data_IF_297906668779
#
_entry.id   IF_297906668779
#
_cell.length_a   1.000
_cell.length_b   1.000
_cell.length_c   1.000
_cell.angle_alpha   90.00
_cell.angle_beta   90.00
_cell.angle_gamma   90.00
#
_symmetry.space_group_name_H-M   'P 1'
#
loop_
_entity.id
_entity.type
_entity.pdbx_description
1 polymer ?
#
# COMPACT_ATOMS: atom_id res chain seq x y z
N UNK A 1 -30.24 45.13 -22.20
CA UNK A 1 -29.23 44.35 -21.60
C UNK A 1 -28.86 43.19 -21.67
N UNK A 2 -28.38 43.21 -23.10
CA UNK A 2 -28.04 42.11 -23.86
C UNK A 2 -26.73 41.05 -23.42
N UNK A 3 -27.15 39.78 -22.88
CA UNK A 3 -26.05 38.62 -22.59
C UNK A 3 -25.31 38.31 -23.44
N UNK A 4 -24.18 38.70 -23.71
CA UNK A 4 -22.79 37.93 -24.57
C UNK A 4 -22.77 36.27 -24.58
N UNK A 5 -23.50 35.45 -24.86
CA UNK A 5 -23.31 34.06 -25.23
C UNK A 5 -21.85 33.61 -25.38
N UNK A 6 -21.17 32.54 -23.96
CA UNK A 6 -19.83 32.35 -23.82
C UNK A 6 -19.77 31.43 -24.81
N UNK A 7 -19.04 31.17 -25.96
CA UNK A 7 -18.76 29.74 -27.13
C UNK A 7 -18.22 28.43 -25.95
N UNK A 8 -19.02 27.56 -26.11
CA UNK A 8 -18.98 26.34 -25.62
C UNK A 8 -17.42 25.78 -25.94
N UNK A 9 -16.14 26.08 -25.48
CA UNK A 9 -14.74 25.41 -25.93
C UNK A 9 -15.17 24.08 -26.10
N UNK A 10 -14.31 23.13 -27.54
CA UNK A 10 -14.63 22.09 -27.19
C UNK A 10 -13.41 21.36 -26.39
N UNK A 11 -13.57 20.27 -25.69
CA UNK A 11 -12.17 19.63 -24.95
C UNK A 11 -11.14 19.18 -25.90
N UNK A 12 -9.86 19.62 -25.59
CA UNK A 12 -8.77 19.69 -26.54
C UNK A 12 -8.53 18.21 -26.25
N UNK A 13 -8.27 17.16 -26.85
CA UNK A 13 -7.73 15.84 -26.45
C UNK A 13 -6.51 15.56 -26.59
N UNK A 14 -5.77 15.63 -25.49
CA UNK A 14 -4.32 15.62 -25.12
C UNK A 14 -4.03 14.11 -25.49
N UNK A 15 -3.09 14.36 -26.45
CA UNK A 15 -2.75 13.32 -27.19
C UNK A 15 -2.21 11.88 -26.51
N UNK A 16 -2.42 10.40 -26.30
CA UNK A 16 -1.60 9.68 -25.38
C UNK A 16 -0.65 9.30 -24.83
N UNK A 17 0.38 9.97 -25.39
CA UNK A 17 1.64 10.18 -25.64
C UNK A 17 2.61 10.81 -24.32
N UNK A 18 1.70 11.92 -24.42
CA UNK A 18 1.60 13.49 -23.02
C UNK A 18 0.96 12.61 -21.82
N UNK A 19 0.08 11.62 -21.57
CA UNK A 19 -0.32 10.71 -20.78
C UNK A 19 0.56 10.19 -20.03
N UNK A 20 1.54 8.89 -20.53
CA UNK A 20 2.49 8.73 -20.58
C UNK A 20 3.69 9.04 -19.84
N UNK A 21 4.03 10.48 -20.28
CA UNK A 21 5.62 10.51 -19.58
C UNK A 21 4.85 11.57 -18.51
N UNK A 22 3.75 11.93 -18.27
CA UNK A 22 3.11 12.31 -16.52
C UNK A 22 3.44 11.26 -16.19
N UNK A 23 3.25 9.96 -16.06
CA UNK A 23 3.41 8.74 -14.85
C UNK A 23 4.55 8.14 -14.28
N UNK A 24 5.79 8.73 -15.44
CA UNK A 24 7.44 8.44 -15.20
C UNK A 24 7.98 9.34 -14.10
N UNK A 25 7.56 10.07 -13.26
CA UNK A 25 7.61 11.43 -12.73
C UNK A 25 7.25 11.62 -11.76
N UNK A 26 7.58 10.43 -10.42
CA UNK A 26 7.06 10.58 -9.10
C UNK A 26 9.05 10.36 -9.14
N UNK A 27 9.85 11.48 -8.59
CA UNK A 27 10.67 11.33 -7.94
C UNK A 27 11.06 11.40 -7.27
N UNK A 28 11.13 10.40 -5.98
CA UNK A 28 10.54 10.39 -4.59
C UNK A 28 12.03 11.71 -4.17
N UNK A 29 11.35 12.70 -3.67
CA UNK A 29 12.33 13.72 -2.99
C UNK A 29 13.26 12.48 -1.97
N UNK A 30 14.56 12.53 -2.10
CA UNK A 30 15.76 12.32 -1.28
C UNK A 30 15.60 13.03 -0.38
N UNK A 31 15.08 12.80 0.98
CA UNK A 31 15.02 13.23 2.21
C UNK A 31 16.18 13.53 2.80
N UNK A 32 16.58 14.98 3.13
CA UNK A 32 17.57 14.76 4.15
C UNK A 32 17.76 14.81 4.91
N UNK A 33 18.00 13.49 5.89
CA UNK A 33 17.55 13.70 7.50
C UNK A 33 18.82 14.54 8.50
N UNK A 34 19.71 15.12 7.68
CA UNK A 34 20.81 16.20 8.50
C UNK A 34 19.88 17.50 8.71
N UNK A 35 19.03 17.58 7.74
CA UNK A 35 18.12 18.86 7.97
C UNK A 35 16.97 18.82 8.61
N UNK A 36 16.18 17.58 7.94
CA UNK A 36 14.90 17.30 8.40
C UNK A 36 15.05 15.99 9.27
N UNK A 37 15.67 16.25 10.48
CA UNK A 37 15.93 14.40 11.19
C UNK A 37 14.44 14.20 11.91
N UNK A 38 13.27 14.93 11.77
CA UNK A 38 11.57 14.86 12.66
C UNK A 38 10.70 14.09 10.89
N UNK A 39 11.36 13.94 9.61
CA UNK A 39 11.31 13.36 8.83
C UNK A 39 10.32 11.68 9.01
N UNK A 40 9.43 11.12 8.65
CA UNK A 40 8.91 9.87 8.91
C UNK A 40 10.16 9.01 8.22
N UNK A 41 10.84 9.14 6.93
CA UNK A 41 11.85 8.54 6.42
C UNK A 41 13.25 8.03 6.81
N UNK A 42 13.10 9.04 7.75
CA UNK A 42 14.72 9.55 8.76
C UNK A 42 14.34 7.84 10.22
N UNK A 43 13.58 7.78 9.64
CA UNK A 43 13.62 5.83 10.67
C UNK A 43 13.80 4.72 10.16
N UNK A 44 15.11 4.59 11.12
CA UNK A 44 15.32 3.18 10.11
C UNK A 44 14.80 2.17 10.70
N UNK A 45 14.43 1.34 9.48
CA UNK A 45 13.50 -0.15 9.67
C UNK A 45 14.40 -1.16 9.78
N UNK A 46 13.91 -2.34 10.28
CA UNK A 46 14.51 -3.58 10.29
C UNK A 46 14.77 -3.88 8.86
N UNK A 47 16.11 -4.82 8.60
CA UNK A 47 16.34 -4.78 7.40
C UNK A 47 15.70 -6.73 6.87
N UNK A 48 14.90 -6.27 6.19
CA UNK A 48 14.42 -7.25 5.30
C UNK A 48 12.62 -7.23 6.25
N UNK A 49 12.29 -6.46 7.51
CA UNK A 49 11.05 -6.53 7.96
C UNK A 49 10.93 -4.77 7.88
N UNK A 50 10.17 -4.39 6.78
CA UNK A 50 10.47 -2.95 6.89
C UNK A 50 8.69 -2.63 7.53
N UNK A 51 8.28 -3.43 8.25
CA UNK A 51 7.68 -2.88 8.86
C UNK A 51 7.63 -2.66 10.77
N UNK A 52 9.32 -2.86 10.72
CA UNK A 52 9.32 -3.28 12.16
C UNK A 52 10.70 -2.10 12.19
N UNK A 53 10.70 -0.93 13.48
CA UNK A 53 11.82 -0.90 13.68
C UNK A 53 12.89 -0.63 14.41
N UNK A 54 13.93 -0.76 13.72
CA UNK A 54 15.30 -1.45 14.56
C UNK A 54 15.26 -1.58 15.82
N UNK A 55 15.53 0.15 16.03
CA UNK A 55 15.98 0.92 17.30
C UNK A 55 14.57 1.04 18.65
N UNK A 56 13.79 0.25 18.00
CA UNK A 56 12.54 0.34 19.21
C UNK A 56 11.94 -1.05 19.09
N UNK A 57 12.90 -1.82 20.07
CA UNK A 57 12.96 -3.15 20.65
C UNK A 57 12.07 -3.65 22.03
N UNK A 58 12.63 -2.92 22.92
CA UNK A 58 11.87 -2.97 24.31
C UNK A 58 11.00 -1.56 24.56
N UNK A 59 10.48 -1.72 25.91
CA UNK A 59 9.34 -1.54 26.44
C UNK A 59 9.97 0.16 26.75
N UNK A 60 11.15 0.34 27.20
CA UNK A 60 11.59 1.48 27.30
C UNK A 60 12.15 2.44 26.53
N UNK A 61 12.31 1.91 25.12
CA UNK A 61 13.26 2.41 24.36
C UNK A 61 13.07 3.71 23.66
N UNK A 62 13.42 4.64 23.33
CA UNK A 62 13.06 5.78 23.22
C UNK A 62 12.10 6.14 21.45
N UNK A 63 11.02 6.50 21.43
CA UNK A 63 10.67 6.39 19.72
C UNK A 63 11.10 7.61 19.47
N UNK A 64 11.94 8.00 18.78
CA UNK A 64 12.10 9.71 18.29
C UNK A 64 10.86 10.19 16.87
N UNK A 65 10.79 11.22 17.49
CA UNK A 65 9.95 11.85 16.08
C UNK A 65 9.46 11.27 14.71
N UNK A 66 10.54 10.79 14.40
CA UNK A 66 10.69 10.34 12.86
C UNK A 66 9.73 9.34 12.90
N UNK A 67 10.28 8.07 14.04
CA UNK A 67 9.73 7.13 14.03
C UNK A 67 8.20 7.13 14.49
N UNK A 68 7.76 8.02 14.92
CA UNK A 68 6.45 8.23 15.58
C UNK A 68 5.77 8.46 14.67
N UNK A 69 6.59 9.74 13.50
CA UNK A 69 5.27 9.83 12.55
C UNK A 69 5.70 8.37 11.14
N UNK A 70 6.60 7.63 11.34
CA UNK A 70 6.88 6.72 10.57
C UNK A 70 5.45 5.73 10.61
N UNK A 71 5.81 5.05 12.03
CA UNK A 71 4.41 4.62 12.32
C UNK A 71 2.79 5.02 12.18
N UNK A 72 2.59 6.11 12.25
CA UNK A 72 1.75 6.86 11.68
C UNK A 72 1.35 6.38 10.49
N UNK A 73 2.35 6.30 9.37
CA UNK A 73 2.42 6.40 7.92
C UNK A 73 2.28 4.53 7.56
N UNK A 74 2.42 3.71 8.57
CA UNK A 74 2.04 2.27 8.28
C UNK A 74 0.58 1.78 8.00
N UNK A 75 0.81 1.01 7.11
CA UNK A 75 -0.23 0.81 6.30
C UNK A 75 -1.10 -0.44 7.00
N UNK A 76 -2.69 -1.03 7.06
CA UNK A 76 -3.56 -2.04 7.93
C UNK A 76 -2.45 -3.38 7.23
N UNK A 77 -1.36 -3.78 6.02
CA UNK A 77 -0.81 -4.42 5.83
C UNK A 77 0.10 -4.85 7.01
N UNK A 78 0.96 -4.13 7.76
CA UNK A 78 1.60 -3.97 8.46
C UNK A 78 1.09 -4.10 9.12
N UNK A 79 0.14 -3.68 10.06
CA UNK A 79 -0.49 -4.37 11.68
C UNK A 79 -1.09 -5.53 11.14
N UNK A 80 -1.35 -6.22 10.34
CA UNK A 80 -2.44 -7.30 10.16
C UNK A 80 -0.90 -8.55 10.50
N UNK A 81 -0.26 -8.03 9.54
CA UNK A 81 0.93 -9.21 9.87
C UNK A 81 1.74 -9.45 11.18
N UNK A 82 2.22 -7.81 11.63
CA UNK A 82 2.73 -7.89 12.97
C UNK A 82 2.08 -7.87 14.33
N UNK A 83 0.97 -6.98 14.25
CA UNK A 83 0.23 -6.62 15.56
C UNK A 83 0.36 -7.60 16.70
N UNK A 84 0.74 -9.05 16.48
CA UNK A 84 1.02 -10.36 17.86
C UNK A 84 2.66 -10.26 17.83
N UNK A 85 3.44 -9.75 17.35
CA UNK A 85 4.82 -10.02 17.40
C UNK A 85 5.03 -8.79 18.43
N UNK A 86 6.19 -9.10 19.38
CA UNK A 86 6.40 -8.69 20.38
C UNK A 86 7.26 -7.41 20.26
N UNK A 87 7.57 -7.07 19.47
CA UNK A 87 8.75 -5.81 18.58
C UNK A 87 7.24 -4.65 18.02
N UNK A 88 6.39 -4.96 18.10
CA UNK A 88 5.23 -4.31 17.87
C UNK A 88 4.70 -3.64 18.56
N UNK A 89 4.40 -4.60 19.71
CA UNK A 89 3.45 -4.24 20.84
C UNK A 89 4.47 -3.24 21.40
N UNK A 90 5.92 -3.21 21.46
CA UNK A 90 7.01 -2.23 21.77
C UNK A 90 6.75 -0.85 21.09
N UNK A 91 6.56 -1.11 19.88
CA UNK A 91 7.01 0.22 19.03
C UNK A 91 4.96 0.88 18.99
N UNK A 92 4.39 0.17 19.37
CA UNK A 92 3.31 0.61 19.52
C UNK A 92 3.01 1.46 21.07
N UNK A 93 3.37 0.49 21.92
CA UNK A 93 3.65 1.72 23.31
C UNK A 93 4.46 2.77 23.23
N UNK A 94 5.19 2.45 22.66
CA UNK A 94 6.74 3.56 22.58
C UNK A 94 6.09 4.66 22.02
N UNK A 95 5.46 4.28 20.38
CA UNK A 95 5.88 5.58 19.28
C UNK A 95 4.38 6.01 19.29
N UNK A 96 3.26 5.14 20.40
CA UNK A 96 1.54 5.85 20.15
C UNK A 96 1.58 5.79 21.49
N UNK A 97 1.69 6.31 22.57
CA UNK A 97 0.96 5.90 23.48
C UNK A 97 0.17 6.31 23.96
N UNK A 98 -1.07 6.58 23.46
CA UNK A 98 -1.84 7.93 23.51
C UNK A 98 -3.19 6.73 22.43
N UNK A 99 -2.79 6.13 21.74
CA UNK A 99 -3.59 5.27 20.85
C UNK A 99 -4.30 6.04 19.29
N UNK A 100 -3.70 7.20 19.26
CA UNK A 100 -3.75 7.81 17.98
C UNK A 100 -4.27 6.87 16.73
N UNK A 101 -3.62 6.45 16.85
CA UNK A 101 -3.13 5.63 15.17
C UNK A 101 -3.86 4.03 15.25
N UNK A 102 -5.03 4.46 14.27
CA UNK A 102 -5.85 3.48 14.24
C UNK A 102 -5.75 2.66 12.95
N UNK A 103 -5.09 1.66 12.78
CA UNK A 103 -5.28 0.76 11.07
C UNK A 103 -6.97 0.40 10.98
N UNK A 104 -6.96 0.22 10.08
CA UNK A 104 -8.16 -0.21 9.38
C UNK A 104 -7.96 -0.67 8.37
N UNK A 105 -8.37 -2.03 8.15
CA UNK A 105 -8.83 -2.75 6.85
C UNK A 105 -9.36 -2.20 5.63
N UNK A 106 -8.80 -2.45 4.13
CA UNK A 106 -9.37 -1.72 3.41
C UNK A 106 -10.60 -2.18 3.18
N UNK A 107 -11.43 -1.10 3.26
CA UNK A 107 -13.15 -1.37 2.30
C UNK A 107 -13.12 -1.65 1.50
N UNK A 108 -13.30 -3.33 1.29
CA UNK A 108 -13.41 -4.13 -0.19
C UNK A 108 -14.52 -3.26 -0.30
N UNK A 109 -14.79 -2.26 -1.24
CA UNK A 109 -16.20 -2.04 -1.80
C UNK A 109 -17.37 -2.87 -2.04
N UNK A 110 -18.37 -2.85 -0.91
CA UNK A 110 -19.24 -4.12 -1.23
C UNK A 110 -19.27 -4.06 -2.74
N UNK A 111 -19.64 -5.16 -3.17
CA UNK A 111 -20.26 -5.36 -4.71
C UNK A 111 -21.74 -4.83 -5.38
N UNK A 112 -21.24 -3.44 -6.22
CA UNK A 112 -22.93 -3.10 -6.53
C UNK A 112 -23.93 -4.19 -6.38
N UNK A 113 -24.95 -3.39 -5.90
CA UNK A 113 -25.98 -4.26 -5.60
C UNK A 113 -26.29 -4.86 -7.07
N UNK A 114 -26.65 -6.53 -7.22
CA UNK A 114 -27.31 -5.98 -8.86
C UNK A 114 -28.44 -5.91 -8.97
N UNK A 115 -28.65 -4.77 -9.13
CA UNK A 115 -30.27 -4.23 -9.66
C UNK A 115 -30.80 -5.66 -11.11
N UNK A 116 -31.36 -6.23 -10.64
CA UNK A 116 -31.63 -7.35 -11.32
C UNK A 116 -31.81 -7.10 -12.60
N UNK A 117 -31.14 -7.80 -13.62
CA UNK A 117 -31.50 -8.01 -14.67
C UNK A 117 -32.55 -9.43 -14.61
N UNK A 118 -33.92 -8.65 -14.49
CA UNK A 118 -35.13 -9.69 -14.02
C UNK A 118 -34.31 -10.71 -15.14
N UNK A 119 -34.06 -12.35 -14.66
CA UNK A 119 -34.23 -13.57 -15.01
C UNK A 119 -35.47 -14.06 -15.43
N UNK A 120 -36.59 -13.95 -16.43
CA UNK A 120 -36.90 -14.60 -16.85
C UNK A 120 -36.74 -16.34 -16.40
N UNK A 121 -37.63 -16.74 -15.59
CA UNK A 121 -37.61 -18.32 -15.30
C UNK A 121 -37.61 -19.09 -16.57
N UNK A 122 -36.43 -19.66 -17.05
CA UNK A 122 -36.51 -21.02 -17.74
C UNK A 122 -35.55 -22.34 -16.99
N UNK A 123 -36.56 -22.23 -16.22
CA UNK A 123 -35.98 -23.83 -15.23
C UNK A 123 -36.14 -25.18 -16.48
N UNK A 124 -34.46 -25.88 -16.56
CA UNK A 124 -34.17 -26.77 -16.55
C UNK A 124 -33.76 -27.70 -15.46
N UNK A 125 -33.88 -28.30 -15.04
CA UNK A 125 -33.41 -29.04 -14.24
C UNK A 125 -31.86 -29.92 -14.89
N UNK A 126 -31.19 -30.32 -14.18
CA UNK A 126 -29.91 -31.71 -14.71
C UNK A 126 -29.33 -31.79 -13.77
N UNK A 127 -29.45 -33.01 -13.02
CA UNK A 127 -28.60 -33.49 -12.34
C UNK A 127 -27.39 -34.14 -12.90
N UNK A 128 -26.15 -33.71 -12.96
CA UNK A 128 -24.75 -34.46 -12.91
C UNK A 128 -24.12 -34.78 -12.05
N UNK A 129 -23.96 -35.44 -10.95
CA UNK A 129 -22.70 -35.64 -9.98
C UNK A 129 -21.29 -36.19 -10.76
N UNK A 130 -20.99 -35.57 -10.44
CA UNK A 130 -19.23 -36.02 -10.85
C UNK A 130 -18.56 -36.04 -9.45
N UNK A 131 -17.34 -37.05 -9.06
CA UNK A 131 -16.45 -37.26 -7.60
C UNK A 131 -15.25 -37.28 -8.62
N UNK A 132 -13.81 -36.76 -8.03
CA UNK A 132 -12.44 -37.39 -8.26
C UNK A 132 -11.87 -36.09 -8.08
N UNK A 133 -10.59 -36.11 -7.51
CA UNK A 133 -9.13 -36.60 -7.33
C UNK A 133 -8.14 -36.05 -8.29
N UNK A 134 -7.09 -35.51 -7.80
CA UNK A 134 -6.42 -35.33 -8.40
C UNK A 134 -4.98 -34.23 -7.90
N UNK A 135 -4.21 -34.21 -6.79
CA UNK A 135 -2.77 -34.39 -7.28
C UNK A 135 -2.59 -33.02 -7.73
N UNK A 136 -1.54 -31.88 -7.24
CA UNK A 136 -0.18 -31.74 -6.53
C UNK A 136 0.57 -31.35 -8.23
N UNK A 137 1.62 -30.48 -7.95
CA UNK A 137 2.75 -30.30 -8.74
C UNK A 137 1.84 -28.55 -9.38
N UNK A 138 3.19 -27.84 -9.14
CA UNK A 138 4.71 -27.58 -9.29
C UNK A 138 5.25 -26.38 -8.96
N UNK A 139 6.66 -26.24 -8.36
CA UNK A 139 7.49 -25.06 -8.15
C UNK A 139 7.82 -24.36 -9.86
N UNK A 140 7.89 -22.88 -9.55
CA UNK A 140 8.50 -21.70 -10.30
C UNK A 140 9.34 -20.85 -9.52
N UNK A 141 10.62 -21.44 -8.96
CA UNK A 141 11.48 -20.46 -8.82
C UNK A 141 12.07 -20.14 -10.23
N UNK A 142 11.47 -18.84 -10.37
CA UNK A 142 12.53 -18.14 -11.20
C UNK A 142 13.77 -16.82 -10.18
N UNK A 143 14.87 -17.25 -10.71
CA UNK A 143 16.13 -16.03 -10.32
C UNK A 143 15.53 -15.15 -10.99
N UNK A 144 15.97 -14.02 -10.69
CA UNK A 144 15.94 -12.91 -11.55
C UNK A 144 17.39 -12.30 -11.04
N UNK A 145 18.23 -11.94 -11.85
CA UNK A 145 19.64 -11.26 -11.68
C UNK A 145 19.73 -9.86 -10.71
N UNK A 146 20.74 -10.20 -10.05
CA UNK A 146 21.37 -8.98 -9.16
C UNK A 146 22.00 -8.18 -10.22
N UNK A 147 21.93 -7.04 -10.64
CA UNK A 147 22.89 -6.03 -11.35
C UNK A 147 23.46 -5.44 -10.07
N UNK A 148 24.55 -5.91 -9.70
CA UNK A 148 25.51 -4.99 -9.35
C UNK A 148 25.95 -3.63 -9.87
N UNK A 149 25.10 -2.72 -9.82
CA UNK A 149 25.70 -1.22 -9.84
C UNK A 149 26.42 -1.04 -9.03
N UNK A 150 28.06 -0.63 -8.78
CA UNK A 150 28.54 -0.43 -7.68
C UNK A 150 28.60 1.18 -7.64
N UNK A 151 27.91 2.04 -7.63
CA UNK A 151 28.30 3.31 -7.43
C UNK A 151 29.02 3.96 -5.76
N UNK A 152 30.22 3.80 -5.78
CA UNK A 152 30.64 4.86 -4.74
C UNK A 152 30.68 6.05 -5.42
N UNK A 153 30.37 6.92 -4.58
CA UNK A 153 31.06 8.14 -4.40
C UNK A 153 32.32 8.60 -3.38
N UNK A 154 33.04 9.08 -3.24
CA UNK A 154 33.89 9.49 -2.12
C UNK A 154 33.29 10.28 -1.27
#
# INVERSE_FOLDING_TARGET
MAGAGRPAGRPRLLPPAVLLALVASRASATVDCLVEPDHADCCQMELGEPCLMRDVFRDNDPCPIACQRKYQTLGWTCYSLHHRNFQWRSMARNCDPHNIVRFRAPQTPAPAPSYGASHSKVGIAGNAARPGTGAACLAAAAATASILVAVYPA
#
